data_IF_069183466136
#
_entry.id   IF_069183466136
#
_cell.length_a   1.000
_cell.length_b   1.000
_cell.length_c   1.000
_cell.angle_alpha   90.00
_cell.angle_beta   90.00
_cell.angle_gamma   90.00
#
_symmetry.space_group_name_H-M   'P 1'
#
loop_
_entity.id
_entity.type
_entity.pdbx_description
1 polymer ?
#
# COMPACT_ATOMS: atom_id res chain seq x y z
N UNK A 1 -1.14 57.72 24.02
CA UNK A 1 0.39 57.72 23.51
C UNK A 1 0.59 55.85 23.72
N UNK A 2 -0.53 55.55 24.26
CA UNK A 2 -0.36 53.57 24.64
C UNK A 2 -1.24 52.69 24.00
N UNK A 3 -1.77 53.26 22.88
CA UNK A 3 -2.61 51.67 21.96
C UNK A 3 -1.08 51.54 21.19
N UNK A 4 -0.41 52.45 20.42
CA UNK A 4 0.68 52.01 19.50
C UNK A 4 1.74 50.66 20.04
N UNK A 5 1.80 50.88 21.23
CA UNK A 5 2.95 49.86 21.72
C UNK A 5 2.16 48.59 22.00
N UNK A 6 0.83 48.18 22.06
CA UNK A 6 -0.19 47.27 21.72
C UNK A 6 -0.07 46.87 21.46
N UNK A 7 -0.49 47.13 20.05
CA UNK A 7 -0.12 47.25 18.82
C UNK A 7 1.32 46.88 17.87
N UNK A 8 2.67 47.30 18.53
CA UNK A 8 3.33 47.31 17.95
C UNK A 8 4.30 45.28 18.78
N UNK A 9 3.61 45.54 19.92
CA UNK A 9 4.50 44.28 21.09
C UNK A 9 3.08 43.08 20.34
N UNK A 10 2.06 42.82 20.05
CA UNK A 10 1.17 42.31 19.58
C UNK A 10 1.92 41.46 18.38
N UNK A 11 2.48 42.58 17.07
CA UNK A 11 2.87 42.04 15.75
C UNK A 11 4.32 41.44 15.37
N UNK A 12 5.02 41.89 16.41
CA UNK A 12 6.30 41.64 17.31
C UNK A 12 6.45 39.74 17.33
N UNK A 13 5.52 39.44 18.36
CA UNK A 13 4.72 38.27 19.15
C UNK A 13 4.27 37.23 17.92
N UNK A 14 3.72 37.83 17.32
CA UNK A 14 3.18 37.38 16.28
C UNK A 14 4.15 37.25 14.96
N UNK A 15 4.75 37.48 14.69
CA UNK A 15 6.16 37.42 13.60
C UNK A 15 7.03 36.61 14.26
N UNK A 16 7.44 36.38 15.80
CA UNK A 16 8.06 35.84 16.03
C UNK A 16 7.62 34.01 16.21
N UNK A 17 6.72 34.05 16.48
CA UNK A 17 5.70 32.74 16.47
C UNK A 17 6.05 32.02 15.03
N UNK A 18 5.16 32.66 14.40
CA UNK A 18 5.55 32.43 12.87
C UNK A 18 6.60 31.88 12.07
N UNK A 19 7.43 33.16 12.48
CA UNK A 19 9.07 32.56 11.86
C UNK A 19 9.83 31.09 13.05
N UNK A 20 9.20 30.34 13.78
CA UNK A 20 9.60 29.64 14.96
C UNK A 20 9.26 27.94 14.55
N UNK A 21 7.38 28.11 14.18
CA UNK A 21 6.97 27.49 13.11
C UNK A 21 7.37 27.05 11.77
N UNK A 22 7.71 28.09 11.51
CA UNK A 22 8.24 28.04 10.13
C UNK A 22 9.23 26.93 10.12
N UNK A 23 10.41 27.85 10.79
CA UNK A 23 11.79 27.35 10.62
C UNK A 23 11.54 25.97 11.28
N UNK A 24 10.45 25.39 12.17
CA UNK A 24 10.55 23.95 13.16
C UNK A 24 10.01 22.89 12.19
N UNK A 25 9.17 23.18 10.64
CA UNK A 25 8.18 22.85 9.84
C UNK A 25 9.41 22.36 9.30
N UNK A 26 10.35 23.43 8.43
CA UNK A 26 11.15 23.19 7.49
C UNK A 26 12.65 22.33 8.46
N UNK A 27 13.24 22.56 9.13
CA UNK A 27 14.00 21.35 10.03
C UNK A 27 13.89 20.39 10.45
N UNK A 28 13.02 19.38 9.88
CA UNK A 28 12.44 17.98 10.33
C UNK A 28 12.47 17.34 8.61
N UNK A 29 14.00 16.99 8.21
CA UNK A 29 13.41 16.00 7.05
C UNK A 29 12.32 14.53 7.38
N UNK A 30 11.22 14.78 7.28
CA UNK A 30 10.31 13.44 8.00
C UNK A 30 10.12 12.57 6.51
N UNK A 31 11.17 11.61 6.77
CA UNK A 31 10.86 10.34 5.61
C UNK A 31 10.05 9.59 6.38
N UNK A 32 8.78 9.67 5.81
CA UNK A 32 7.50 8.60 5.66
C UNK A 32 7.32 7.63 4.49
N UNK A 33 7.16 6.26 4.26
CA UNK A 33 7.23 5.68 3.57
C UNK A 33 5.48 5.19 3.95
N UNK A 34 4.26 5.28 2.97
CA UNK A 34 3.13 5.18 3.01
C UNK A 34 2.64 3.89 4.34
N UNK A 35 2.07 4.42 4.77
CA UNK A 35 1.30 3.08 5.37
C UNK A 35 0.36 4.16 7.23
N UNK A 36 -0.98 4.95 6.90
CA UNK A 36 -1.65 4.73 8.60
C UNK A 36 -1.37 6.44 9.23
N UNK A 37 -2.08 7.33 8.46
CA UNK A 37 -2.93 8.58 9.24
C UNK A 37 -4.07 8.83 8.89
N UNK A 38 -5.01 8.87 10.01
CA UNK A 38 -6.25 8.85 9.86
C UNK A 38 -7.03 10.33 10.68
N UNK A 39 -7.15 10.93 9.85
CA UNK A 39 -8.16 12.24 10.48
C UNK A 39 -8.62 13.23 9.27
N UNK A 40 -9.75 13.40 8.53
CA UNK A 40 -10.87 14.65 8.56
C UNK A 40 -9.93 15.44 7.39
N UNK A 41 -9.77 15.34 6.34
CA UNK A 41 -10.38 16.47 5.25
C UNK A 41 -11.41 15.49 4.18
N UNK A 42 -12.71 16.07 4.49
CA UNK A 42 -13.68 15.57 3.52
C UNK A 42 -14.02 16.38 1.91
N UNK A 43 -12.94 15.83 1.79
CA UNK A 43 -13.48 16.17 -0.28
C UNK A 43 -13.64 14.86 -0.68
N UNK A 44 -14.95 15.11 -1.27
CA UNK A 44 -15.71 13.97 -1.89
C UNK A 44 -15.45 13.79 -3.67
N UNK A 45 -13.90 13.07 -3.60
CA UNK A 45 -13.76 12.61 -4.99
C UNK A 45 -14.38 11.55 -5.44
N UNK A 46 -15.34 11.27 -6.13
CA UNK A 46 -16.24 10.52 -6.73
C UNK A 46 -15.13 9.33 -7.44
N UNK A 47 -14.48 8.31 -6.73
CA UNK A 47 -13.42 7.36 -6.87
C UNK A 47 -13.75 6.20 -8.38
N UNK A 48 -14.00 6.74 -9.69
CA UNK A 48 -13.94 5.50 -10.50
C UNK A 48 -13.09 4.20 -10.70
N UNK A 49 -11.84 4.30 -9.88
CA UNK A 49 -10.75 3.32 -9.25
C UNK A 49 -11.55 2.37 -8.66
N UNK A 50 -12.16 2.04 -8.05
CA UNK A 50 -12.50 0.99 -7.00
C UNK A 50 -13.11 -0.19 -8.00
N UNK A 51 -13.37 -0.18 -9.08
CA UNK A 51 -13.72 -1.16 -10.16
C UNK A 51 -12.37 -1.81 -10.82
N UNK A 52 -11.10 -1.09 -10.55
CA UNK A 52 -9.80 -1.57 -11.62
C UNK A 52 -8.93 -2.06 -10.33
N UNK A 53 -9.26 -1.23 -9.02
CA UNK A 53 -8.43 -2.38 -7.94
C UNK A 53 -9.03 -3.10 -7.62
N UNK A 54 -10.39 -3.87 -7.65
CA UNK A 54 -11.37 -5.38 -7.23
C UNK A 54 -10.40 -5.95 -8.25
N UNK A 55 -10.38 -5.81 -9.89
CA UNK A 55 -10.20 -6.20 -11.17
C UNK A 55 -8.70 -6.71 -10.89
N UNK A 56 -7.81 -5.60 -10.28
CA UNK A 56 -6.39 -6.22 -10.16
C UNK A 56 -6.86 -7.56 -8.74
N UNK A 57 -6.85 -7.17 -7.82
CA UNK A 57 -7.50 -8.20 -6.79
C UNK A 57 -7.60 -9.08 -7.51
N UNK A 58 -8.51 -9.52 -8.26
CA UNK A 58 -9.26 -10.54 -9.15
C UNK A 58 -8.16 -11.32 -9.88
N UNK A 59 -7.20 -10.62 -10.40
CA UNK A 59 -6.40 -11.15 -11.48
C UNK A 59 -5.22 -11.65 -10.71
N UNK A 60 -5.04 -11.13 -9.90
CA UNK A 60 -3.93 -11.57 -8.68
C UNK A 60 -3.97 -12.66 -8.19
N UNK A 61 -5.26 -13.08 -7.81
CA UNK A 61 -5.78 -14.66 -7.50
C UNK A 61 -5.72 -15.09 -8.25
N UNK A 62 -5.46 -15.06 -9.65
CA UNK A 62 -5.70 -15.72 -11.04
C UNK A 62 -4.55 -16.97 -10.88
N UNK A 63 -4.99 -18.21 -11.48
CA UNK A 63 -3.87 -19.13 -12.23
C UNK A 63 -2.86 -18.62 -12.96
N UNK A 64 -1.91 -18.71 -12.72
CA UNK A 64 -0.71 -17.92 -13.58
C UNK A 64 -0.88 -18.90 -15.25
N UNK A 65 -1.25 -20.05 -15.45
CA UNK A 65 -0.97 -20.88 -16.39
C UNK A 65 -2.51 -20.87 -17.09
N UNK A 66 -3.70 -20.84 -16.39
CA UNK A 66 -5.00 -20.75 -17.17
C UNK A 66 -5.56 -19.47 -17.39
N UNK A 67 -5.49 -18.89 -16.68
CA UNK A 67 -5.72 -17.68 -16.03
C UNK A 67 -7.20 -17.45 -16.11
N UNK A 68 -8.04 -18.48 -15.55
CA UNK A 68 -9.10 -18.89 -15.68
C UNK A 68 -9.75 -19.58 -14.19
N UNK A 69 -9.13 -20.15 -13.45
CA UNK A 69 -9.02 -20.40 -11.93
C UNK A 69 -7.98 -19.70 -10.97
N UNK A 70 -9.00 -19.71 -9.76
CA UNK A 70 -7.94 -19.28 -8.69
C UNK A 70 -6.77 -19.94 -8.01
N UNK A 71 -5.79 -19.63 -7.63
CA UNK A 71 -4.56 -20.03 -7.47
C UNK A 71 -4.96 -20.77 -5.96
N UNK A 72 -4.69 -21.88 -6.09
CA UNK A 72 -4.77 -22.63 -4.94
C UNK A 72 -3.93 -23.88 -4.52
N UNK A 73 -2.68 -23.88 -5.37
CA UNK A 73 -1.61 -24.88 -4.72
C UNK A 73 -0.31 -24.21 -4.24
N UNK A 74 0.34 -24.39 -3.38
CA UNK A 74 1.65 -24.61 -2.78
C UNK A 74 2.92 -25.06 -3.17
N UNK A 75 3.35 -24.86 -4.32
CA UNK A 75 4.79 -25.83 -4.53
C UNK A 75 5.85 -25.87 -3.54
N UNK A 76 6.19 -27.13 -2.96
CA UNK A 76 7.37 -27.62 -2.22
C UNK A 76 8.74 -27.81 -3.46
N UNK A 77 9.75 -27.61 -2.95
CA UNK A 77 10.70 -26.82 -1.15
C UNK A 77 10.44 -25.27 -1.82
N UNK A 78 9.98 -24.37 -3.00
CA UNK A 78 9.73 -23.14 -3.91
C UNK A 78 9.12 -22.09 -2.64
N UNK A 79 7.46 -22.98 -1.98
CA UNK A 79 6.43 -21.94 -1.79
C UNK A 79 5.89 -21.09 -2.51
N UNK A 80 6.43 -21.29 -4.28
CA UNK A 80 5.39 -19.98 -4.91
C UNK A 80 4.04 -21.02 -4.85
N UNK A 81 3.10 -19.89 -4.75
CA UNK A 81 1.56 -20.57 -4.85
C UNK A 81 0.99 -19.30 -6.10
N UNK A 82 1.00 -20.50 -6.99
CA UNK A 82 0.56 -19.18 -8.38
C UNK A 82 0.04 -20.01 -9.65
N UNK A 83 -1.07 -21.54 -9.17
CA UNK A 83 -1.65 -22.21 -10.24
C UNK A 83 -2.99 -22.38 -9.50
N UNK A 84 -4.18 -23.00 -9.95
CA UNK A 84 -4.92 -23.70 -9.39
C UNK A 84 -4.57 -25.35 -9.43
N UNK A 85 -5.51 -26.60 -9.04
CA UNK A 85 -5.18 -27.02 -8.37
C UNK A 85 -5.16 -28.00 -10.27
N UNK A 86 -6.09 -27.96 -10.98
CA UNK A 86 -5.62 -28.77 -12.39
C UNK A 86 -4.47 -28.47 -12.82
N UNK A 87 -3.90 -27.43 -12.51
CA UNK A 87 -2.68 -27.02 -13.60
C UNK A 87 -1.09 -27.47 -13.02
N UNK A 88 -1.89 -27.66 -11.48
CA UNK A 88 -0.81 -27.83 -10.38
C UNK A 88 -0.47 -28.87 -10.50
N UNK A 89 -1.32 -29.91 -10.60
CA UNK A 89 -0.79 -31.57 -10.74
C UNK A 89 -0.27 -31.39 -11.93
N UNK A 90 -0.38 -31.06 -13.26
CA UNK A 90 0.28 -31.25 -14.49
C UNK A 90 1.91 -30.88 -14.15
N UNK A 91 2.48 -29.87 -13.23
CA UNK A 91 3.35 -29.43 -13.15
C UNK A 91 4.36 -29.98 -12.20
N UNK A 92 5.66 -30.41 -12.80
CA UNK A 92 6.86 -30.79 -12.67
C UNK A 92 7.94 -29.95 -11.72
N UNK A 93 7.75 -28.69 -12.22
CA UNK A 93 8.20 -27.48 -12.19
C UNK A 93 8.08 -26.37 -11.85
N UNK A 94 8.26 -25.83 -10.79
CA UNK A 94 7.01 -24.32 -10.17
C UNK A 94 7.80 -23.23 -11.81
N UNK A 95 6.44 -22.79 -11.76
CA UNK A 95 6.76 -21.74 -13.12
C UNK A 95 6.94 -20.62 -13.30
N UNK A 96 7.10 -20.20 -11.85
CA UNK A 96 8.29 -18.80 -11.29
C UNK A 96 9.34 -19.24 -11.21
N UNK A 97 9.79 -20.12 -10.81
CA UNK A 97 11.25 -19.99 -9.92
C UNK A 97 11.99 -21.44 -11.02
N UNK A 98 11.50 -21.82 -11.67
CA UNK A 98 12.29 -23.36 -12.05
C UNK A 98 12.61 -24.27 -11.27
N UNK A 99 12.01 -24.34 -10.21
CA UNK A 99 12.77 -25.18 -8.85
C UNK A 99 12.03 -26.44 -9.33
N UNK A 100 12.43 -27.51 -9.07
CA UNK A 100 11.36 -29.18 -9.54
C UNK A 100 10.81 -29.38 -8.00
N UNK A 101 9.63 -29.69 -8.42
CA UNK A 101 8.39 -29.85 -7.59
C UNK A 101 8.22 -31.14 -6.86
N UNK A 102 8.80 -31.09 -5.28
CA UNK A 102 8.67 -32.46 -4.70
C UNK A 102 7.53 -32.83 -4.24
N UNK A 103 6.14 -31.52 -3.45
CA UNK A 103 4.91 -31.71 -2.97
C UNK A 103 4.46 -30.54 -3.27
N UNK A 104 3.00 -30.87 -3.65
CA UNK A 104 1.65 -30.12 -3.79
C UNK A 104 1.37 -29.58 -2.72
N UNK A 105 0.93 -28.55 -1.88
CA UNK A 105 -0.15 -28.38 -0.72
C UNK A 105 -1.44 -27.48 -1.34
N UNK A 106 -2.36 -27.98 -1.04
CA UNK A 106 -3.87 -27.50 -1.63
C UNK A 106 -3.73 -26.33 -0.37
N UNK A 107 -3.80 -25.14 -0.89
CA UNK A 107 -4.28 -23.71 -0.12
C UNK A 107 -6.03 -23.38 -0.48
N UNK A 108 -6.58 -23.12 0.51
CA UNK A 108 -7.63 -22.65 0.72
C UNK A 108 -7.49 -20.79 1.20
N UNK A 109 -7.62 -19.92 0.12
CA UNK A 109 -7.77 -18.68 0.85
C UNK A 109 -9.35 -18.15 0.96
N UNK A 110 -9.37 -17.80 1.74
CA UNK A 110 -10.79 -17.12 2.35
C UNK A 110 -10.83 -15.92 1.42
#
# INVERSE_FOLDING_TARGET
MSGYHVVAFAATVAVGIGLAIYAYIKSKPVLVKESQYQGSWQYDYEDDNESEDLEELKRKNRCTVCMSKNIGVLFSPCNHLVTCTDCGSKMNVCPVCRRKVRKRINAYLP
#
